data_IF_137008445282
#
_entry.id   IF_137008445282
#
_cell.length_a   1.000
_cell.length_b   1.000
_cell.length_c   1.000
_cell.angle_alpha   90.00
_cell.angle_beta   90.00
_cell.angle_gamma   90.00
#
_symmetry.space_group_name_H-M   'P 1'
#
loop_
_entity.id
_entity.type
_entity.pdbx_description
1 polymer ?
#
# COMPACT_ATOMS: atom_id res chain seq x y z
N UNK A 1 5.90 -28.92 12.87
CA UNK A 1 5.40 -27.89 12.60
C UNK A 1 5.44 -26.72 13.23
N UNK A 2 6.50 -25.65 12.83
CA UNK A 2 5.88 -24.86 13.64
C UNK A 2 5.50 -23.33 13.38
N UNK A 3 4.18 -23.50 13.49
CA UNK A 3 3.42 -21.81 13.14
C UNK A 3 4.22 -21.13 13.82
N UNK A 4 5.23 -20.17 12.94
CA UNK A 4 5.34 -18.72 13.55
C UNK A 4 4.77 -17.96 13.14
N UNK A 5 3.65 -17.42 14.34
CA UNK A 5 3.23 -16.33 14.65
C UNK A 5 4.37 -15.34 14.33
N UNK A 6 4.25 -14.81 13.32
CA UNK A 6 5.04 -13.48 12.86
C UNK A 6 4.08 -12.52 13.36
N UNK A 7 4.24 -11.92 14.50
CA UNK A 7 4.26 -10.84 14.72
C UNK A 7 4.56 -9.68 13.51
N UNK A 8 3.20 -8.89 13.21
CA UNK A 8 3.60 -7.83 12.00
C UNK A 8 4.65 -7.38 12.80
N UNK A 9 6.15 -7.06 11.93
CA UNK A 9 6.96 -5.91 12.72
C UNK A 9 6.52 -4.57 12.47
N UNK A 10 6.43 -3.83 13.57
CA UNK A 10 5.60 -2.21 13.86
C UNK A 10 6.07 -1.71 12.35
N UNK A 11 7.42 -1.84 11.71
CA UNK A 11 7.17 -1.28 10.12
C UNK A 11 6.76 -2.10 9.12
N UNK A 12 5.93 -3.18 9.42
CA UNK A 12 5.12 -4.02 8.18
C UNK A 12 4.45 -3.33 7.23
N UNK A 13 4.06 -3.67 6.02
CA UNK A 13 3.07 -2.98 5.43
C UNK A 13 1.48 -3.41 6.05
N UNK A 14 0.82 -2.96 6.52
CA UNK A 14 -0.71 -3.22 6.74
C UNK A 14 -1.55 -2.80 5.94
N UNK A 15 -2.51 -2.92 5.14
CA UNK A 15 -3.22 -2.48 4.21
C UNK A 15 -4.41 -2.46 5.52
N UNK A 16 -4.64 -2.94 6.46
CA UNK A 16 -5.75 -2.85 6.99
C UNK A 16 -6.16 -1.44 7.46
N UNK A 17 -5.13 -0.40 7.65
CA UNK A 17 -4.84 0.87 8.04
C UNK A 17 -5.95 1.69 6.73
N UNK A 18 -5.32 1.56 5.08
CA UNK A 18 -6.28 1.95 4.18
C UNK A 18 -7.63 1.82 4.70
N UNK A 19 -8.10 0.06 4.63
CA UNK A 19 -9.40 -0.25 4.98
C UNK A 19 -9.99 0.67 6.01
N UNK A 20 -9.61 0.97 7.03
CA UNK A 20 -9.81 1.97 8.52
C UNK A 20 -10.45 3.25 7.86
N UNK A 21 -9.77 3.76 6.76
CA UNK A 21 -9.68 5.12 6.25
C UNK A 21 -10.59 5.00 5.28
N UNK A 22 -11.38 4.14 4.66
CA UNK A 22 -12.31 3.90 3.62
C UNK A 22 -11.96 3.85 2.54
N UNK A 23 -10.68 3.00 2.40
CA UNK A 23 -10.35 2.79 1.16
C UNK A 23 -10.17 1.33 1.05
N UNK A 24 -11.04 0.91 -0.17
CA UNK A 24 -11.01 -0.93 -0.67
C UNK A 24 -9.16 -0.90 -1.35
N UNK A 25 -9.19 -2.01 -0.67
CA UNK A 25 -7.69 -2.87 -0.50
C UNK A 25 -7.97 -3.98 -2.09
N UNK A 26 -7.41 -3.74 -3.17
CA UNK A 26 -7.61 -4.95 -4.49
C UNK A 26 -6.68 -5.88 -4.13
N UNK A 27 -5.05 -5.32 -4.23
CA UNK A 27 -4.36 -5.98 -4.31
C UNK A 27 -3.18 -5.55 -3.50
N UNK A 28 -2.26 -6.74 -2.81
CA UNK A 28 -1.20 -6.18 -2.31
C UNK A 28 -0.44 -6.85 -2.30
N UNK A 29 1.07 -6.38 -2.48
CA UNK A 29 2.28 -7.22 -2.89
C UNK A 29 3.56 -6.50 -2.51
N UNK A 30 4.14 -6.94 -1.10
CA UNK A 30 4.89 -6.25 -0.37
C UNK A 30 4.64 -4.81 0.15
N UNK A 31 5.57 -4.05 -0.42
CA UNK A 31 5.79 -2.67 0.28
C UNK A 31 4.76 -1.79 -0.61
N UNK A 32 3.71 -2.33 -1.87
CA UNK A 32 3.08 -2.08 -2.55
C UNK A 32 1.74 -2.11 -2.53
N UNK A 33 0.90 -1.63 -2.54
CA UNK A 33 -0.90 -2.26 -2.67
C UNK A 33 -1.40 -1.30 -3.21
N UNK A 34 -2.65 -2.13 -4.47
CA UNK A 34 -3.83 -1.02 -5.00
C UNK A 34 -4.85 -1.08 -4.58
N UNK A 35 -5.23 0.16 -4.48
CA UNK A 35 -6.63 0.87 -3.33
C UNK A 35 -7.40 1.32 -4.41
N UNK A 36 -8.69 1.63 -3.80
CA UNK A 36 -9.88 2.47 -4.32
C UNK A 36 -10.91 3.59 -3.75
N UNK A 37 -11.15 4.75 -3.71
CA UNK A 37 -12.01 5.32 -3.18
C UNK A 37 -12.92 5.78 -4.20
N UNK A 38 -14.01 4.92 -4.17
CA UNK A 38 -15.52 5.37 -5.40
C UNK A 38 -14.69 4.83 -6.32
N UNK A 39 -14.40 5.59 -7.73
CA UNK A 39 -14.11 5.49 -9.16
C UNK A 39 -12.57 5.64 -8.73
N UNK A 40 -11.40 6.05 -8.20
CA UNK A 40 -10.24 6.66 -8.15
C UNK A 40 -9.53 5.27 -7.48
N UNK A 41 -8.90 4.94 -8.79
CA UNK A 41 -7.93 3.36 -8.36
C UNK A 41 -6.51 4.60 -8.20
N UNK A 42 -5.92 3.83 -7.03
CA UNK A 42 -4.57 4.67 -6.63
C UNK A 42 -3.59 3.54 -6.03
N UNK A 43 -2.48 3.85 -6.33
CA UNK A 43 -1.02 2.59 -5.96
C UNK A 43 -0.54 3.54 -5.06
N UNK A 44 -0.37 2.78 -3.14
CA UNK A 44 -0.07 3.38 -2.28
C UNK A 44 1.37 2.47 -2.16
N UNK A 45 2.13 3.20 -1.18
CA UNK A 45 3.79 2.46 -1.03
C UNK A 45 3.61 2.56 0.16
N UNK A 46 4.49 1.56 1.23
CA UNK A 46 4.53 1.64 2.79
C UNK A 46 5.83 2.17 2.48
N UNK A 47 6.11 3.17 3.34
CA UNK A 47 7.59 3.86 3.61
C UNK A 47 7.67 4.31 4.71
N UNK A 48 8.44 4.35 5.70
CA UNK A 48 8.52 5.04 6.51
C UNK A 48 7.50 5.07 7.80
N UNK A 49 7.04 3.96 8.13
CA UNK A 49 5.70 3.00 8.51
C UNK A 49 4.77 3.54 7.86
N UNK A 50 4.13 4.22 7.12
CA UNK A 50 3.65 5.23 6.55
C UNK A 50 3.13 4.44 5.25
N UNK A 51 1.28 4.97 4.97
CA UNK A 51 0.55 4.67 3.53
C UNK A 51 1.33 5.49 2.79
N UNK A 52 1.71 6.08 1.56
CA UNK A 52 2.47 6.90 0.91
C UNK A 52 1.93 6.88 -0.57
N UNK A 53 1.03 7.90 -0.89
CA UNK A 53 0.33 7.52 -2.67
C UNK A 53 1.88 7.45 -3.54
N UNK A 54 2.16 6.23 -4.03
CA UNK A 54 3.09 6.06 -5.25
C UNK A 54 3.13 7.20 -6.18
N UNK A 55 3.27 8.02 -5.98
CA UNK A 55 3.38 9.47 -7.40
C UNK A 55 3.54 8.30 -8.72
N UNK A 56 2.69 8.05 -9.54
CA UNK A 56 3.29 7.96 -11.25
C UNK A 56 4.08 9.50 -11.55
N UNK A 57 5.00 9.14 -11.23
CA UNK A 57 6.00 10.18 -11.90
C UNK A 57 5.95 9.78 -13.32
N UNK A 58 5.03 10.83 -14.03
CA UNK A 58 4.41 11.02 -15.36
C UNK A 58 6.75 10.89 -16.18
N UNK A 59 6.79 9.70 -16.48
CA UNK A 59 7.87 9.84 -18.11
C UNK A 59 7.73 10.81 -18.58
N UNK A 60 7.57 12.25 -18.59
CA UNK A 60 8.41 13.54 -19.33
C UNK A 60 9.05 12.94 -19.66
N UNK A 61 8.66 12.06 -21.07
CA UNK A 61 9.81 12.11 -22.25
C UNK A 61 9.92 13.45 -22.95
N UNK A 62 11.02 14.20 -22.36
CA UNK A 62 11.65 15.37 -22.64
C UNK A 62 12.03 15.26 -24.05
N UNK A 63 10.75 16.26 -24.93
CA UNK A 63 10.95 16.36 -26.72
C UNK A 63 11.99 16.84 -27.06
#
# INVERSE_FOLDING_TARGET
>A
MKSVLSFPKVDSPNPELLRRHGWSVKAAHGSYCVVWRGSQEVVMVWRDGTWQRANGGAIRTAA
#
